data_IF_558456284827
#
_entry.id   IF_558456284827
#
_cell.length_a   1.000
_cell.length_b   1.000
_cell.length_c   1.000
_cell.angle_alpha   90.00
_cell.angle_beta   90.00
_cell.angle_gamma   90.00
#
_symmetry.space_group_name_H-M   'P 1'
#
loop_
_entity.id
_entity.type
_entity.pdbx_description
1 polymer ?
#
# COMPACT_ATOMS: atom_id res chain seq x y z
N UNK A 1 11.47 -5.28 -49.47
CA UNK A 1 10.58 -5.86 -48.18
C UNK A 1 10.53 -6.63 -47.70
N UNK A 2 10.69 -6.23 -46.06
CA UNK A 2 9.84 -7.06 -45.40
C UNK A 2 9.43 -6.40 -44.39
N UNK A 3 8.14 -6.74 -43.77
CA UNK A 3 7.41 -5.71 -42.71
C UNK A 3 7.41 -7.35 -42.08
N UNK A 4 7.88 -8.03 -40.61
CA UNK A 4 7.67 -8.69 -39.88
C UNK A 4 7.30 -7.71 -38.46
N UNK A 5 6.13 -7.79 -38.59
CA UNK A 5 5.07 -7.26 -37.30
C UNK A 5 5.09 -8.53 -36.68
N UNK A 6 6.40 -8.38 -35.14
CA UNK A 6 7.23 -9.19 -33.97
C UNK A 6 6.33 -7.78 -33.35
N UNK A 7 5.15 -7.57 -33.34
CA UNK A 7 4.38 -7.11 -31.55
C UNK A 7 4.66 -7.80 -30.72
N UNK A 8 5.80 -6.94 -30.04
CA UNK A 8 5.59 -6.72 -28.59
C UNK A 8 4.36 -7.23 -27.71
N UNK A 9 4.54 -8.20 -26.42
CA UNK A 9 4.08 -7.97 -25.28
C UNK A 9 4.94 -8.79 -24.58
N UNK A 10 6.23 -8.65 -24.05
CA UNK A 10 6.72 -9.30 -22.60
C UNK A 10 6.16 -8.63 -21.73
N UNK A 11 5.46 -9.29 -21.29
CA UNK A 11 4.93 -8.53 -19.78
C UNK A 11 6.05 -8.72 -19.47
N UNK A 12 6.44 -7.12 -18.27
CA UNK A 12 7.52 -6.89 -17.22
C UNK A 12 7.08 -7.57 -15.75
N UNK A 13 7.43 -8.35 -15.24
CA UNK A 13 7.49 -9.34 -14.17
C UNK A 13 7.89 -8.23 -13.24
N UNK A 14 7.10 -7.98 -12.61
CA UNK A 14 6.90 -7.02 -10.80
C UNK A 14 8.57 -6.38 -11.15
N UNK A 15 8.48 -5.18 -11.73
CA UNK A 15 9.84 -4.56 -11.44
C UNK A 15 10.14 -4.35 -10.56
N UNK A 16 11.63 -4.64 -10.54
CA UNK A 16 12.42 -4.20 -9.46
C UNK A 16 12.96 -3.14 -9.09
N UNK A 17 12.55 -2.44 -8.07
CA UNK A 17 12.52 -0.99 -8.37
C UNK A 17 13.61 -1.15 -7.10
N UNK A 18 15.10 -0.38 -7.78
CA UNK A 18 16.15 -0.62 -7.62
C UNK A 18 16.67 0.77 -8.18
N UNK A 19 16.62 2.04 -8.11
CA UNK A 19 17.70 3.22 -8.44
C UNK A 19 17.16 4.37 -8.09
N UNK A 20 18.27 4.35 -6.81
CA UNK A 20 18.45 6.22 -6.62
C UNK A 20 17.53 7.38 -6.68
N UNK A 21 17.04 7.90 -6.11
CA UNK A 21 16.99 9.31 -5.26
C UNK A 21 15.83 9.54 -4.64
N UNK A 22 16.12 9.55 -3.12
CA UNK A 22 14.93 9.95 -2.22
C UNK A 22 14.00 9.40 -2.37
N UNK A 23 13.28 8.56 -1.82
CA UNK A 23 12.42 8.05 -0.94
C UNK A 23 12.89 7.57 0.04
N UNK A 24 13.02 8.26 1.68
CA UNK A 24 13.36 8.01 2.55
C UNK A 24 12.06 7.06 3.55
N UNK A 25 11.77 6.25 3.04
CA UNK A 25 10.33 5.70 3.37
C UNK A 25 10.83 4.65 3.96
N UNK A 26 11.57 4.94 5.56
CA UNK A 26 12.06 3.59 6.32
C UNK A 26 13.52 3.49 5.61
N UNK A 27 14.50 3.75 6.04
CA UNK A 27 15.87 2.85 6.23
C UNK A 27 16.05 1.78 6.29
N UNK A 28 15.30 1.33 7.56
CA UNK A 28 15.12 -0.10 8.07
C UNK A 28 13.96 -0.54 8.42
N UNK A 29 13.31 -0.65 7.74
CA UNK A 29 11.88 -1.68 8.00
C UNK A 29 12.49 -3.20 8.57
N UNK A 30 12.06 -3.60 9.44
CA UNK A 30 12.45 -5.05 10.41
C UNK A 30 11.35 -5.45 9.57
N UNK A 31 10.04 -5.49 9.20
CA UNK A 31 9.00 -6.36 8.82
C UNK A 31 8.35 -5.71 6.78
N UNK A 32 7.93 -6.58 6.36
CA UNK A 32 7.25 -6.43 5.04
C UNK A 32 5.88 -6.85 5.59
N UNK A 33 5.31 -5.82 5.44
CA UNK A 33 3.65 -6.03 5.12
C UNK A 33 2.95 -5.43 3.67
N UNK A 34 2.18 -6.62 3.76
CA UNK A 34 1.14 -6.18 2.28
C UNK A 34 -0.32 -5.36 2.86
N UNK A 35 -0.27 -4.04 2.32
CA UNK A 35 -1.40 -3.23 2.80
C UNK A 35 -2.78 -3.66 2.01
N UNK A 36 -3.32 -4.26 1.50
CA UNK A 36 -4.75 -4.07 0.62
C UNK A 36 -6.02 -2.90 0.94
N UNK A 37 -6.02 -2.45 -0.68
CA UNK A 37 -6.21 -1.26 -0.27
C UNK A 37 -7.98 -1.98 -0.92
N UNK A 38 -9.10 -0.88 -0.46
CA UNK A 38 -10.58 -0.87 -1.14
C UNK A 38 -11.41 -0.43 -1.56
N UNK A 39 -12.25 -0.85 -2.52
CA UNK A 39 -12.93 0.29 -2.84
C UNK A 39 -12.46 2.12 -3.46
N UNK A 40 -12.93 2.65 -3.05
CA UNK A 40 -12.51 4.29 -3.28
C UNK A 40 -11.13 4.23 -3.19
N UNK A 41 -10.45 3.47 -2.52
CA UNK A 41 -8.76 3.82 -1.80
C UNK A 41 -7.95 2.90 -3.02
N UNK A 42 -8.64 1.90 -3.65
CA UNK A 42 -7.62 1.23 -4.85
C UNK A 42 -8.23 2.41 -6.01
N UNK A 43 -8.87 2.95 -6.18
CA UNK A 43 -8.68 4.30 -7.36
C UNK A 43 -7.70 5.21 -7.02
N UNK A 44 -7.82 5.54 -5.94
CA UNK A 44 -7.15 6.80 -5.33
C UNK A 44 -5.71 6.05 -5.36
N UNK A 45 -4.93 4.99 -5.50
CA UNK A 45 -3.51 4.64 -5.64
C UNK A 45 -3.94 3.75 -7.12
N UNK A 46 -4.28 3.38 -7.39
CA UNK A 46 -4.47 2.66 -8.68
C UNK A 46 -3.63 1.42 -8.34
N UNK A 47 -3.82 0.77 -7.39
CA UNK A 47 -3.30 -0.62 -7.07
C UNK A 47 -4.60 -1.08 -5.82
N UNK A 48 -4.26 -2.43 -5.92
CA UNK A 48 -5.02 -3.40 -4.99
C UNK A 48 -4.64 -3.52 -4.09
N UNK A 49 -3.33 -3.72 -4.15
CA UNK A 49 -2.34 -3.88 -3.12
C UNK A 49 -0.88 -3.41 -3.26
N UNK A 50 -0.24 -3.19 -2.10
CA UNK A 50 0.90 -2.46 -2.22
C UNK A 50 2.08 -3.22 -0.89
N UNK A 51 2.65 -3.24 -0.98
CA UNK A 51 4.32 -4.52 -0.60
C UNK A 51 4.51 -2.89 -0.14
N UNK A 52 4.99 -2.74 1.14
CA UNK A 52 5.73 -2.11 2.39
C UNK A 52 6.76 -2.71 3.31
N UNK A 53 7.66 -1.49 3.83
CA UNK A 53 8.62 -2.10 4.48
C UNK A 53 8.12 -1.22 5.83
N UNK A 54 8.22 -1.52 6.72
CA UNK A 54 8.04 -0.96 7.84
C UNK A 54 8.49 -1.60 9.13
N UNK A 55 8.73 -0.65 10.53
CA UNK A 55 9.08 -1.12 11.35
C UNK A 55 7.90 -1.71 12.28
N UNK A 56 8.27 -2.82 13.34
CA UNK A 56 7.40 -3.61 14.22
C UNK A 56 6.81 -2.74 14.74
N UNK A 57 7.33 -1.59 15.23
CA UNK A 57 6.41 -0.25 16.04
C UNK A 57 5.35 0.84 15.11
N UNK A 58 5.62 0.39 14.13
CA UNK A 58 4.14 0.86 13.00
C UNK A 58 3.16 1.23 13.70
N UNK A 59 2.19 1.96 13.35
CA UNK A 59 0.97 1.90 13.85
C UNK A 59 0.38 2.00 11.93
N UNK A 60 -0.95 1.72 12.19
CA UNK A 60 -1.60 1.57 10.79
C UNK A 60 -1.97 2.68 10.16
N UNK A 61 -2.12 3.93 11.30
CA UNK A 61 -2.25 5.10 10.45
C UNK A 61 -1.00 5.74 10.02
N UNK A 62 0.47 5.72 10.99
CA UNK A 62 1.33 5.93 10.36
C UNK A 62 1.70 5.54 9.36
N UNK A 63 1.44 4.10 8.89
CA UNK A 63 1.44 3.47 7.37
C UNK A 63 0.94 3.99 6.25
N UNK A 64 -0.30 4.38 6.71
CA UNK A 64 -1.63 5.51 5.50
C UNK A 64 -1.13 6.43 5.46
N UNK A 65 -0.40 7.56 6.62
CA UNK A 65 -0.06 8.69 6.64
C UNK A 65 0.83 8.65 5.68
N UNK A 66 2.02 7.48 5.73
CA UNK A 66 3.00 7.56 4.32
C UNK A 66 2.82 7.26 2.81
N UNK A 67 1.45 6.40 2.96
CA UNK A 67 1.05 5.97 1.97
C UNK A 67 0.69 7.42 1.23
N UNK A 68 -0.38 8.03 2.09
CA UNK A 68 -0.50 9.92 1.43
C UNK A 68 0.04 10.31 1.06
N UNK A 69 1.56 10.24 1.63
CA UNK A 69 2.57 11.14 1.42
C UNK A 69 3.17 10.50 -0.24
N UNK A 70 3.04 9.73 -0.32
CA UNK A 70 3.01 9.09 -1.98
C UNK A 70 2.21 8.72 -2.75
N UNK A 71 0.86 9.01 -1.94
CA UNK A 71 -0.28 9.00 -2.93
C UNK A 71 -1.31 10.05 -1.92
N UNK A 72 -1.23 11.23 -3.04
CA UNK A 72 -1.95 12.48 -2.14
C UNK A 72 -2.94 12.46 -2.45
N UNK A 73 -3.95 11.62 -3.51
CA UNK A 73 -4.87 11.38 -3.81
C UNK A 73 -5.94 10.41 -2.50
N UNK A 74 -5.06 9.68 -1.19
CA UNK A 74 -5.68 9.12 -0.47
C UNK A 74 -5.70 9.60 0.94
N UNK A 75 -4.97 10.81 1.16
CA UNK A 75 -4.68 11.80 1.88
C UNK A 75 -6.74 12.71 2.55
N UNK A 76 -7.45 13.01 1.23
CA UNK A 76 -8.74 12.63 1.97
C UNK A 76 -9.65 12.06 2.74
N UNK A 77 -9.20 10.65 2.51
CA UNK A 77 -9.86 9.21 3.03
C UNK A 77 -9.30 8.72 4.40
N UNK A 78 -8.18 9.36 4.61
CA UNK A 78 -7.56 9.07 5.66
C UNK A 78 -8.34 9.04 7.04
N UNK A 79 -8.82 10.17 7.43
CA UNK A 79 -9.98 10.47 8.96
C UNK A 79 -10.83 9.48 8.75
N UNK A 80 -11.05 8.61 7.46
CA UNK A 80 -12.58 7.99 7.33
C UNK A 80 -12.17 6.65 6.97
N UNK A 81 -11.31 5.77 7.39
CA UNK A 81 -10.71 5.15 6.84
C UNK A 81 -10.44 4.40 8.20
N UNK A 82 -10.92 2.85 7.84
CA UNK A 82 -10.76 1.57 9.15
C UNK A 82 -9.55 0.94 8.90
N UNK A 83 -9.03 0.27 9.58
CA UNK A 83 -8.16 -0.72 9.35
C UNK A 83 -7.78 -1.78 10.14
N UNK A 84 -7.67 -2.80 9.39
CA UNK A 84 -7.47 -4.22 9.82
C UNK A 84 -6.86 -4.84 9.36
N UNK A 85 -6.31 -5.65 10.87
CA UNK A 85 -4.60 -6.55 10.55
C UNK A 85 -5.13 -7.74 10.25
N UNK A 86 -4.90 -8.83 9.15
CA UNK A 86 -4.63 -10.39 9.41
C UNK A 86 -6.69 -10.39 9.34
N UNK A 87 -7.06 -9.48 9.02
CA UNK A 87 -8.87 -9.84 8.75
C UNK A 87 -9.89 -9.51 10.26
N UNK A 88 -8.46 -8.59 11.18
CA UNK A 88 -9.79 -8.55 12.03
C UNK A 88 -9.39 -6.67 12.51
N UNK A 89 -10.50 -6.20 12.85
CA UNK A 89 -10.56 -4.60 12.86
C UNK A 89 -9.73 -3.92 14.14
N UNK A 90 -8.41 -3.43 14.09
CA UNK A 90 -7.97 -2.62 14.83
C UNK A 90 -7.67 -1.05 14.93
N UNK A 91 -7.55 -0.59 16.05
CA UNK A 91 -7.47 0.56 16.18
C UNK A 91 -6.47 1.31 15.29
N UNK A 92 -6.54 2.25 15.04
CA UNK A 92 -5.47 3.16 14.14
C UNK A 92 -4.20 3.01 14.81
N UNK A 93 -4.20 3.12 16.13
CA UNK A 93 -2.61 3.61 17.01
C UNK A 93 -2.19 2.46 17.58
N UNK A 94 -2.87 1.25 17.21
CA UNK A 94 -1.61 -0.42 17.44
C UNK A 94 -1.03 -0.82 16.94
N UNK A 95 -0.09 -1.31 17.50
CA UNK A 95 1.39 -1.57 16.89
C UNK A 95 1.42 -2.87 16.34
N UNK A 96 1.86 -2.74 15.26
CA UNK A 96 2.13 -3.67 13.94
C UNK A 96 2.85 -4.79 14.46
N UNK A 97 2.93 -5.32 15.16
CA UNK A 97 3.97 -6.44 15.46
C UNK A 97 3.59 -7.47 14.96
N UNK A 98 4.79 -8.30 14.13
CA UNK A 98 4.58 -9.65 13.11
C UNK A 98 3.26 -9.35 12.73
N UNK A 99 2.55 -8.80 11.76
CA UNK A 99 1.42 -8.67 11.12
C UNK A 99 1.99 -8.40 9.31
N UNK A 100 1.19 -9.61 8.51
CA UNK A 100 1.51 -9.90 7.52
C UNK A 100 0.70 -8.94 6.38
N UNK A 101 -0.68 -8.86 7.00
CA UNK A 101 -1.75 -7.96 6.42
C UNK A 101 -2.40 -6.77 6.82
N UNK A 102 -2.34 -5.84 6.43
CA UNK A 102 -3.24 -4.04 6.73
C UNK A 102 -3.73 -4.29 5.53
N UNK A 103 -5.62 -4.04 6.26
CA UNK A 103 -6.14 -3.72 4.93
C UNK A 103 -6.60 -2.28 5.59
N UNK A 104 -6.87 -1.06 4.18
CA UNK A 104 -7.44 -0.17 4.51
C UNK A 104 -8.76 -0.20 3.86
N UNK A 105 -9.56 0.44 4.97
CA UNK A 105 -11.36 0.07 4.68
C UNK A 105 -12.01 1.69 4.49
N UNK A 106 -12.62 2.10 3.65
CA UNK A 106 -13.09 3.13 4.07
C UNK A 106 -14.35 2.98 4.43
N UNK A 107 -15.11 3.62 5.04
CA UNK A 107 -16.01 3.70 5.93
C UNK A 107 -17.61 2.99 5.18
N UNK A 108 -17.73 2.01 6.10
CA UNK A 108 -18.29 1.14 5.31
C UNK A 108 -19.88 1.39 5.24
N UNK A 109 -20.33 1.66 3.96
CA UNK A 109 -21.99 2.02 4.30
C UNK A 109 -22.42 0.81 4.38
N UNK A 110 -22.62 0.38 5.87
CA UNK A 110 -23.95 -0.51 6.33
C UNK A 110 -24.40 0.13 6.34
N UNK A 111 -25.52 -0.70 5.45
CA UNK A 111 -27.38 -0.73 6.06
C UNK A 111 -27.51 -1.87 6.92
#
# INVERSE_FOLDING_TARGET
MPRDLSRLCGKPRASRIQSSHRAEVFQNGDMKITVQLFASLRDAVGARELEIEAPESATPFQIAERLALQFPKLAPHLPSISFAVDGEFVPADVSLQQVKELALLPPVSGG
#
